data_IF_969844625035
#
_entry.id   IF_969844625035
#
_cell.length_a   1.000
_cell.length_b   1.000
_cell.length_c   1.000
_cell.angle_alpha   90.00
_cell.angle_beta   90.00
_cell.angle_gamma   90.00
#
_symmetry.space_group_name_H-M   'P 1'
#
loop_
_entity.id
_entity.type
_entity.pdbx_description
1 polymer ?
#
# COMPACT_ATOMS: atom_id res chain seq x y z
N UNK A 1 9.48 14.79 19.27
CA UNK A 1 11.18 14.68 18.98
C UNK A 1 11.62 14.73 20.47
N UNK A 2 11.43 16.09 20.96
CA UNK A 2 11.92 16.43 22.57
C UNK A 2 11.33 15.50 23.92
N UNK A 3 10.26 15.05 23.60
CA UNK A 3 9.68 14.13 24.78
C UNK A 3 9.92 12.53 24.18
N UNK A 4 10.91 12.11 23.71
CA UNK A 4 11.12 10.75 23.40
C UNK A 4 13.03 10.68 23.36
N UNK A 5 13.28 11.78 22.76
CA UNK A 5 14.77 11.62 22.65
C UNK A 5 15.40 12.30 23.56
N UNK A 6 15.19 13.44 24.42
CA UNK A 6 15.33 13.85 25.65
C UNK A 6 16.94 14.87 25.32
N UNK A 7 16.59 15.08 23.29
CA UNK A 7 17.57 16.13 22.69
C UNK A 7 17.08 17.86 22.49
N UNK A 8 17.92 18.17 23.20
CA UNK A 8 17.20 19.80 23.24
C UNK A 8 17.95 20.61 22.23
N UNK A 9 19.23 20.42 21.67
CA UNK A 9 19.77 20.58 20.16
C UNK A 9 20.42 19.35 19.26
N UNK A 10 20.13 19.56 18.24
CA UNK A 10 20.53 19.02 17.22
C UNK A 10 21.15 19.99 15.82
N UNK A 11 21.78 19.56 15.26
CA UNK A 11 22.54 20.20 13.95
C UNK A 11 22.35 19.20 12.88
N UNK A 12 21.95 19.50 12.04
CA UNK A 12 21.71 18.42 9.97
C UNK A 12 22.79 18.67 9.78
N UNK A 13 23.76 17.38 9.84
CA UNK A 13 25.36 17.42 9.30
C UNK A 13 25.21 16.97 7.67
N UNK A 14 24.34 16.24 7.63
CA UNK A 14 23.62 15.69 6.13
C UNK A 14 22.02 15.22 6.06
N UNK A 15 21.61 15.50 4.50
CA UNK A 15 20.38 14.53 4.42
C UNK A 15 20.31 14.08 3.01
N UNK A 16 19.76 13.18 3.42
CA UNK A 16 19.53 12.28 2.05
C UNK A 16 17.89 11.94 1.48
N UNK A 17 17.45 11.73 0.48
CA UNK A 17 16.59 11.20 -0.31
C UNK A 17 16.10 10.12 -0.81
N UNK A 18 15.13 9.27 -0.71
CA UNK A 18 14.68 8.30 -1.62
C UNK A 18 13.37 8.53 -1.56
N UNK A 19 12.94 8.15 -3.47
CA UNK A 19 11.75 8.37 -3.67
C UNK A 19 11.36 6.51 -4.23
N UNK A 20 10.26 6.17 -3.21
CA UNK A 20 9.96 4.88 -3.14
C UNK A 20 8.57 4.93 -4.54
N UNK A 21 8.54 4.53 -6.14
CA UNK A 21 7.44 4.48 -6.26
C UNK A 21 6.30 4.21 -6.16
N UNK A 22 5.09 4.39 -5.68
CA UNK A 22 3.98 4.23 -5.60
C UNK A 22 2.84 4.10 -6.80
N UNK A 23 3.33 3.19 -7.82
CA UNK A 23 2.84 3.40 -8.95
C UNK A 23 2.45 1.45 -9.70
N UNK A 24 1.69 1.74 -10.65
CA UNK A 24 1.50 0.30 -11.39
C UNK A 24 2.72 -0.34 -12.15
N UNK A 25 2.46 -1.88 -12.21
CA UNK A 25 3.71 -1.90 -13.04
C UNK A 25 3.31 -1.54 -14.26
N UNK A 26 4.35 -1.76 -15.80
CA UNK A 26 4.08 -2.00 -16.87
C UNK A 26 3.89 -3.29 -16.92
N UNK A 27 2.54 -3.16 -17.98
CA UNK A 27 2.67 -5.06 -18.25
C UNK A 27 3.57 -5.56 -19.71
N UNK A 28 4.41 -5.90 -18.76
CA UNK A 28 5.75 -6.95 -19.07
C UNK A 28 5.09 -8.54 -19.08
N UNK A 29 4.68 -9.10 -20.71
CA UNK A 29 4.57 -10.74 -20.89
C UNK A 29 5.67 -11.02 -19.78
N UNK A 30 5.05 -12.24 -19.38
CA UNK A 30 5.92 -12.71 -17.84
C UNK A 30 6.63 -14.12 -18.96
N UNK A 31 8.08 -14.15 -18.76
CA UNK A 31 8.57 -15.01 -19.14
C UNK A 31 7.97 -16.45 -17.94
N UNK A 32 7.33 -17.26 -17.66
CA UNK A 32 6.74 -18.00 -17.09
C UNK A 32 5.30 -17.47 -16.21
N UNK A 33 5.71 -18.32 -14.81
CA UNK A 33 4.76 -17.87 -13.94
C UNK A 33 5.52 -16.80 -13.38
N UNK A 34 4.25 -15.85 -13.42
CA UNK A 34 5.01 -14.39 -12.83
C UNK A 34 4.88 -14.62 -11.28
N UNK A 35 5.52 -14.02 -10.26
CA UNK A 35 5.70 -13.93 -8.63
C UNK A 35 6.45 -12.45 -8.42
N UNK A 36 5.81 -12.59 -6.90
CA UNK A 36 6.01 -11.43 -5.93
C UNK A 36 5.51 -9.78 -6.87
N UNK A 37 6.05 -8.98 -7.10
CA UNK A 37 5.45 -7.73 -8.10
C UNK A 37 5.37 -7.69 -9.23
N UNK A 38 5.88 -8.87 -9.70
CA UNK A 38 5.56 -9.41 -11.71
C UNK A 38 3.88 -9.60 -11.56
N UNK A 39 3.80 -10.37 -10.50
CA UNK A 39 2.15 -10.88 -9.86
C UNK A 39 1.42 -10.01 -9.37
N UNK A 40 1.41 -8.84 -9.00
CA UNK A 40 0.82 -7.80 -8.27
C UNK A 40 0.77 -7.73 -6.91
N UNK A 41 1.80 -8.69 -5.94
CA UNK A 41 2.06 -8.54 -4.57
C UNK A 41 1.75 -7.16 -4.10
N UNK A 42 2.34 -6.21 -4.77
CA UNK A 42 2.27 -4.91 -4.01
C UNK A 42 1.35 -4.06 -3.72
N UNK A 43 1.07 -3.67 -2.59
CA UNK A 43 -0.10 -2.94 -2.20
C UNK A 43 0.44 -1.01 -2.45
N UNK A 44 0.15 -0.55 -3.81
CA UNK A 44 0.06 0.77 -4.86
C UNK A 44 0.45 1.62 -3.44
N UNK A 45 -0.56 1.81 -2.35
CA UNK A 45 -1.08 2.78 -1.58
C UNK A 45 0.03 3.05 -0.62
N UNK A 46 0.14 2.23 0.02
CA UNK A 46 1.58 1.75 0.80
C UNK A 46 3.18 1.78 0.53
N UNK A 47 3.12 1.26 -0.70
CA UNK A 47 4.45 0.57 -1.69
C UNK A 47 4.89 -0.45 -0.95
N UNK A 48 4.46 -1.50 0.26
CA UNK A 48 4.51 -2.65 0.77
C UNK A 48 4.31 -3.59 -0.13
N UNK A 49 5.77 -4.48 -0.64
CA UNK A 49 4.93 -5.97 -1.16
C UNK A 49 5.81 -7.00 -0.15
N UNK A 50 6.19 -6.61 0.72
CA UNK A 50 6.96 -8.08 1.46
C UNK A 50 5.96 -9.42 1.75
N UNK A 51 5.28 -8.75 2.35
CA UNK A 51 4.30 -9.73 3.26
C UNK A 51 3.51 -10.48 2.35
N UNK A 52 3.06 -9.58 1.21
CA UNK A 52 2.20 -10.26 0.56
C UNK A 52 3.24 -11.45 -0.63
N UNK A 53 4.67 -10.98 -1.03
CA UNK A 53 5.19 -11.62 -1.69
C UNK A 53 5.70 -13.39 -1.17
N UNK A 54 5.89 -12.77 0.97
CA UNK A 54 5.62 -14.15 1.16
C UNK A 54 4.32 -14.51 1.27
N UNK A 55 3.49 -14.19 1.33
CA UNK A 55 1.83 -15.18 1.22
C UNK A 55 2.04 -15.66 0.06
N UNK A 56 2.09 -15.30 -1.07
CA UNK A 56 2.34 -15.67 -1.89
C UNK A 56 3.06 -16.72 -2.59
N UNK A 57 4.54 -16.61 -1.90
CA UNK A 57 6.19 -17.94 -1.89
C UNK A 57 5.28 -19.06 -1.57
N UNK A 58 4.51 -18.97 -0.25
CA UNK A 58 3.59 -19.79 0.88
C UNK A 58 2.75 -20.60 0.10
N UNK A 59 1.98 -19.82 -0.79
CA UNK A 59 0.60 -20.43 -1.84
C UNK A 59 1.32 -21.63 -2.40
N UNK A 60 2.48 -20.79 -3.41
CA UNK A 60 3.08 -21.65 -4.54
C UNK A 60 3.63 -22.85 -4.12
N UNK A 61 3.86 -22.75 -3.27
CA UNK A 61 4.79 -24.14 -2.21
C UNK A 61 3.68 -24.79 -1.75
N UNK A 62 2.62 -24.83 -1.19
CA UNK A 62 1.04 -25.42 -1.09
C UNK A 62 0.78 -26.08 -2.30
N UNK A 63 0.68 -25.47 -3.28
CA UNK A 63 0.34 -25.76 -4.90
C UNK A 63 1.24 -27.22 -4.95
N UNK A 64 2.57 -26.82 -5.31
CA UNK A 64 3.41 -27.65 -5.70
C UNK A 64 3.52 -29.18 -4.97
N UNK A 65 3.35 -29.08 -4.02
CA UNK A 65 3.38 -30.21 -2.91
C UNK A 65 1.78 -31.23 -3.01
N UNK A 66 1.03 -30.25 -3.95
CA UNK A 66 -0.16 -31.10 -4.10
C UNK A 66 -0.17 -31.59 -5.74
N UNK A 67 0.62 -31.40 -6.46
CA UNK A 67 1.04 -32.31 -7.33
C UNK A 67 0.33 -31.08 -8.53
N UNK A 68 0.23 -29.88 -8.62
CA UNK A 68 -0.70 -28.51 -9.74
C UNK A 68 0.73 -28.45 -10.52
N UNK A 69 0.43 -28.97 -11.64
CA UNK A 69 1.24 -28.91 -13.16
C UNK A 69 0.82 -26.87 -13.19
N UNK A 70 -0.11 -26.67 -13.02
CA UNK A 70 -0.18 -24.93 -13.20
C UNK A 70 -0.55 -23.79 -12.21
N UNK A 71 0.15 -23.17 -11.65
CA UNK A 71 0.51 -22.84 -10.46
C UNK A 71 -0.78 -21.40 -10.38
N UNK A 72 -1.51 -21.39 -9.21
CA UNK A 72 -2.39 -20.30 -9.36
C UNK A 72 -1.46 -19.21 -8.35
N UNK A 73 -1.73 -18.08 -8.96
CA UNK A 73 -0.74 -16.89 -7.91
C UNK A 73 -2.03 -15.71 -7.66
N UNK A 74 -2.05 -15.63 -6.82
CA UNK A 74 -2.98 -14.56 -6.32
C UNK A 74 -1.95 -13.38 -6.05
N UNK A 75 -3.05 -12.36 -6.81
CA UNK A 75 -2.38 -11.06 -6.07
C UNK A 75 -2.46 -10.59 -4.25
N UNK A 76 -1.69 -9.67 -4.28
CA UNK A 76 -1.69 -9.16 -2.83
C UNK A 76 -3.06 -8.46 -2.88
N UNK A 77 -3.90 -8.20 -3.49
CA UNK A 77 -5.16 -7.20 -3.16
C UNK A 77 -6.45 -7.53 -3.84
N UNK A 78 -7.47 -7.51 -3.22
CA UNK A 78 -8.66 -7.78 -3.99
C UNK A 78 -9.00 -6.66 -4.48
N UNK A 79 -10.21 -7.05 -5.88
CA UNK A 79 -10.20 -6.08 -6.48
C UNK A 79 -10.72 -4.12 -6.26
N UNK A 80 -11.48 -4.83 -5.11
CA UNK A 80 -12.45 -3.34 -4.03
C UNK A 80 -10.82 -2.82 -3.58
N UNK A 81 -9.78 -3.72 -3.04
CA UNK A 81 -8.44 -2.88 -2.36
C UNK A 81 -8.16 -2.19 -3.78
N UNK A 82 -7.74 -2.81 -4.79
CA UNK A 82 -7.08 -2.22 -5.95
C UNK A 82 -7.85 -0.98 -6.21
N UNK A 83 -9.14 -0.77 -6.11
CA UNK A 83 -9.52 0.68 -6.37
C UNK A 83 -9.70 1.55 -5.60
N UNK A 84 -9.56 1.26 -4.09
CA UNK A 84 -9.37 2.10 -3.22
C UNK A 84 -8.12 2.54 -3.57
N UNK A 85 -6.77 2.02 -3.56
CA UNK A 85 -5.47 1.76 -3.61
C UNK A 85 -5.48 3.00 -4.75
N UNK A 86 -6.12 2.71 -5.97
CA UNK A 86 -6.30 4.22 -7.13
C UNK A 86 -7.18 5.13 -6.93
N UNK A 87 -7.70 5.75 -5.73
CA UNK A 87 -8.95 6.64 -5.65
C UNK A 87 -7.46 7.66 -4.71
N UNK A 88 -6.93 6.53 -3.85
CA UNK A 88 -6.21 7.30 -2.84
C UNK A 88 -4.31 7.74 -4.02
N UNK A 89 -3.97 7.29 -4.98
CA UNK A 89 -2.92 7.80 -6.22
C UNK A 89 -3.07 8.42 -6.76
N UNK A 90 -4.75 8.52 -7.33
CA UNK A 90 -5.17 9.80 -7.74
C UNK A 90 -5.34 10.77 -6.88
N UNK A 91 -5.83 11.17 -5.46
CA UNK A 91 -5.69 12.23 -4.99
C UNK A 91 -4.30 12.14 -4.79
N UNK A 92 -3.62 11.56 -4.27
CA UNK A 92 -2.11 12.40 -4.24
C UNK A 92 -1.23 12.94 -5.56
N UNK A 93 -1.61 12.06 -6.54
CA UNK A 93 -0.89 12.56 -7.58
C UNK A 93 -1.32 14.18 -8.14
N UNK A 94 -3.24 14.28 -8.32
CA UNK A 94 -4.15 15.17 -8.33
C UNK A 94 -3.70 16.60 -7.74
N UNK A 95 -3.04 16.15 -6.40
CA UNK A 95 -2.81 17.65 -5.30
C UNK A 95 -1.37 16.78 -4.28
N UNK A 96 -0.40 16.49 -4.83
CA UNK A 96 0.34 16.17 -4.10
C UNK A 96 0.78 17.34 -2.74
N UNK A 97 0.42 18.22 -2.87
CA UNK A 97 0.39 19.19 -1.94
C UNK A 97 -0.14 18.52 -0.31
N UNK A 98 -1.25 17.99 -0.77
CA UNK A 98 -1.99 16.92 0.21
C UNK A 98 -1.17 15.80 0.91
N UNK A 99 -0.44 15.11 -0.01
CA UNK A 99 0.13 14.19 0.96
C UNK A 99 0.60 14.29 2.66
N UNK A 100 1.14 15.34 3.08
CA UNK A 100 1.78 15.27 4.05
C UNK A 100 0.85 15.25 5.11
N UNK A 101 -0.24 15.93 4.66
CA UNK A 101 -1.60 15.98 5.95
C UNK A 101 -2.26 14.48 5.66
N UNK A 102 -2.45 13.89 4.52
CA UNK A 102 -2.97 12.51 4.22
C UNK A 102 -2.23 11.57 5.16
N UNK A 103 -0.62 11.51 5.14
CA UNK A 103 -0.19 10.35 5.85
C UNK A 103 0.07 10.82 7.42
N UNK A 104 0.55 12.13 7.46
CA UNK A 104 0.24 12.59 9.13
C UNK A 104 -1.09 12.57 9.59
N UNK A 105 -2.53 11.81 9.29
CA UNK A 105 -3.65 11.78 9.52
C UNK A 105 -3.51 10.87 9.64
N UNK A 106 -3.47 9.53 8.61
CA UNK A 106 -3.55 7.92 8.91
C UNK A 106 -2.67 7.99 10.17
N UNK A 107 -1.36 8.65 10.31
CA UNK A 107 -0.30 8.09 11.50
C UNK A 107 -0.62 8.65 13.00
N UNK A 108 -1.67 9.86 13.01
CA UNK A 108 -2.09 9.79 13.84
C UNK A 108 -3.25 9.20 14.31
N UNK A 109 -4.07 8.50 13.33
CA UNK A 109 -5.65 8.22 13.44
C UNK A 109 -5.28 6.32 13.94
N UNK A 110 -4.62 5.84 13.71
CA UNK A 110 -3.79 4.51 14.18
C UNK A 110 -2.94 4.28 15.04
N UNK A 111 -3.76 3.20 15.83
CA UNK A 111 -2.31 2.64 16.75
C UNK A 111 -1.53 1.67 15.89
N UNK A 112 -0.05 1.91 16.24
CA UNK A 112 1.23 1.41 15.88
C UNK A 112 0.50 -0.34 15.24
N UNK A 113 -0.33 -0.98 15.94
CA UNK A 113 -0.53 -2.28 15.57
C UNK A 113 -1.85 -2.27 14.12
N UNK A 114 -2.46 -1.12 14.01
CA UNK A 114 -3.31 -0.93 13.27
C UNK A 114 -2.98 -0.14 11.95
N UNK A 115 -1.84 0.40 11.96
CA UNK A 115 -0.83 1.04 10.94
C UNK A 115 -0.16 0.04 10.25
N UNK A 116 0.47 -0.96 11.01
CA UNK A 116 0.81 -1.93 10.49
C UNK A 116 0.54 -2.96 9.69
N UNK A 117 -0.94 -3.60 10.04
CA UNK A 117 -2.51 -3.81 9.39
C UNK A 117 -2.41 -3.25 7.86
N UNK A 118 -2.36 -1.62 7.78
CA UNK A 118 -2.68 -1.23 6.69
C UNK A 118 -1.41 -1.51 6.10
N UNK A 119 -0.29 -0.99 6.84
CA UNK A 119 0.65 -1.32 5.68
C UNK A 119 1.27 -2.66 5.20
N UNK A 120 0.83 -3.49 5.83
CA UNK A 120 1.19 -5.06 5.20
C UNK A 120 0.13 -5.59 4.43
N UNK A 121 -0.88 -4.87 4.51
CA UNK A 121 -2.59 -5.33 3.27
C UNK A 121 -3.58 -6.25 3.86
N UNK A 122 -3.26 -6.69 5.15
CA UNK A 122 -4.09 -7.11 5.87
C UNK A 122 -5.20 -6.41 6.83
N UNK A 123 -5.43 -5.49 6.09
CA UNK A 123 -6.58 -4.60 6.80
C UNK A 123 -8.12 -4.71 6.70
N UNK A 124 -8.40 -5.07 7.97
CA UNK A 124 -9.99 -5.55 8.53
C UNK A 124 -10.63 -4.03 7.78
N UNK A 125 -12.34 -4.50 7.74
CA UNK A 125 -13.03 -3.63 7.04
C UNK A 125 -13.15 -2.11 8.46
N UNK A 126 -12.95 -2.46 9.34
CA UNK A 126 -13.32 -1.45 10.51
C UNK A 126 -11.87 -0.77 10.74
N UNK A 127 -10.60 -1.03 10.09
CA UNK A 127 -9.21 -0.40 9.81
C UNK A 127 -9.94 0.39 8.77
N UNK A 128 -10.20 0.18 7.29
CA UNK A 128 -10.55 0.88 6.38
C UNK A 128 -11.37 1.87 6.54
N UNK A 129 -12.68 1.52 7.48
CA UNK A 129 -13.59 2.64 7.46
C UNK A 129 -13.14 4.14 8.50
N UNK A 130 -12.19 3.65 9.43
CA UNK A 130 -11.53 4.65 10.02
C UNK A 130 -10.67 5.23 9.05
N UNK A 131 -9.87 4.84 8.47
CA UNK A 131 -8.92 5.73 7.50
C UNK A 131 -9.94 6.32 6.56
N UNK A 132 -11.23 5.84 5.95
CA UNK A 132 -12.17 6.27 4.45
C UNK A 132 -12.66 7.89 5.62
N UNK A 133 -12.75 7.64 7.19
CA UNK A 133 -13.69 8.71 7.73
C UNK A 133 -13.01 9.52 8.48
N UNK A 134 -11.51 9.45 8.45
CA UNK A 134 -10.52 10.46 8.49
C UNK A 134 -9.85 11.07 7.44
N UNK A 135 -9.68 10.97 6.51
CA UNK A 135 -9.37 11.51 4.97
C UNK A 135 -10.11 12.81 4.59
N UNK A 136 -9.22 13.61 3.75
CA UNK A 136 -10.42 14.49 3.25
C UNK A 136 -11.30 13.81 1.97
N UNK A 137 -12.34 13.85 2.75
CA UNK A 137 -13.74 13.66 1.49
C UNK A 137 -13.98 14.22 0.66
N UNK A 138 -14.15 15.18 0.66
CA UNK A 138 -14.35 16.14 -0.80
C UNK A 138 -13.12 15.86 -2.01
N UNK A 139 -11.80 15.25 -1.43
CA UNK A 139 -10.45 15.41 -2.62
C UNK A 139 -10.64 14.09 -3.31
N UNK A 140 -10.95 12.68 -1.89
CA UNK A 140 -11.50 10.96 -2.08
C UNK A 140 -12.76 10.97 -2.59
N UNK A 141 -13.88 11.77 -2.65
CA UNK A 141 -14.76 11.72 -3.64
C UNK A 141 -14.70 11.71 -4.80
N UNK A 142 -13.84 13.53 -4.92
CA UNK A 142 -13.83 13.64 -6.23
C UNK A 142 -12.70 12.45 -7.16
N UNK A 143 -11.34 12.09 -6.58
CA UNK A 143 -10.81 10.86 -6.76
C UNK A 143 -11.54 9.64 -7.12
N UNK A 144 -12.70 9.20 -6.13
CA UNK A 144 -13.25 8.41 -6.48
C UNK A 144 -14.00 8.00 -7.63
N UNK A 145 -14.62 9.49 -7.70
CA UNK A 145 -15.33 9.77 -9.25
C UNK A 145 -14.31 9.44 -10.51
N UNK A 146 -13.18 9.98 -10.55
CA UNK A 146 -12.48 9.96 -11.68
C UNK A 146 -11.88 8.61 -11.88
N UNK A 147 -11.55 7.76 -10.90
CA UNK A 147 -11.01 6.01 -10.99
C UNK A 147 -12.63 5.59 -10.76
N UNK A 148 -13.29 5.04 -11.81
CA UNK A 148 -13.93 4.12 -11.83
C UNK A 148 -13.76 3.27 -11.64
N UNK A 149 -15.01 2.31 -10.61
CA UNK A 149 -14.34 0.77 -10.94
C UNK A 149 -14.08 -0.19 -12.17
N UNK A 150 -13.26 -0.80 -12.36
CA UNK A 150 -13.08 -1.42 -13.83
C UNK A 150 -12.44 -2.79 -13.23
#
# INVERSE_FOLDING_TARGET
MTNVIQCKSWDVVNKEQGAIPLNYKKDLKPLGTPIGLNAGAMRTSTGYAFSQIIHQAINVGKQLKKGQNLVQIKPGATSFENWMDNVFLDVLSSSPKLAPYVFSTLAKTLSGDDFVKFMIGDCPLSIKSRIILALPKVDFILGALRSPFK
#
